data_IF_652629495882
#
_entry.id   IF_652629495882
#
_cell.length_a   1.000
_cell.length_b   1.000
_cell.length_c   1.000
_cell.angle_alpha   90.00
_cell.angle_beta   90.00
_cell.angle_gamma   90.00
#
_symmetry.space_group_name_H-M   'P 1'
#
loop_
_entity.id
_entity.type
_entity.pdbx_description
1 polymer ?
#
# COMPACT_ATOMS: atom_id res chain seq x y z
N UNK A 1 54.83 28.96 -0.19
CA UNK A 1 56.49 29.03 -0.04
C UNK A 1 56.65 27.62 1.33
N UNK A 2 56.83 26.29 0.61
CA UNK A 2 57.91 25.42 0.73
C UNK A 2 58.93 25.92 1.76
N UNK A 3 59.66 24.92 2.26
CA UNK A 3 60.11 23.40 2.41
C UNK A 3 60.85 23.73 3.27
N UNK A 4 60.81 22.25 4.10
CA UNK A 4 62.13 21.56 4.45
C UNK A 4 61.28 19.98 5.16
N UNK A 5 62.01 19.05 4.31
CA UNK A 5 62.95 18.08 4.41
C UNK A 5 63.83 18.02 5.80
N UNK A 6 63.99 16.45 6.12
CA UNK A 6 64.81 15.82 5.78
C UNK A 6 64.81 14.27 6.60
N UNK A 7 65.56 13.47 5.67
CA UNK A 7 65.39 11.99 6.11
C UNK A 7 67.01 11.47 6.49
N UNK A 8 66.46 10.41 7.36
CA UNK A 8 67.65 9.64 7.71
C UNK A 8 67.69 8.00 7.38
N UNK A 9 68.30 7.73 7.39
CA UNK A 9 68.56 5.88 7.15
C UNK A 9 69.02 5.42 8.20
N UNK A 10 69.54 3.76 8.19
CA UNK A 10 69.60 2.87 7.77
C UNK A 10 69.66 1.99 8.93
N UNK A 11 69.46 0.21 8.30
CA UNK A 11 69.98 -1.02 8.23
C UNK A 11 70.28 -1.61 9.96
N UNK A 12 69.47 -2.44 10.14
CA UNK A 12 69.97 -4.45 10.04
C UNK A 12 71.20 -4.57 10.75
N UNK A 13 71.23 -5.40 11.47
CA UNK A 13 72.08 -6.89 11.83
C UNK A 13 71.04 -8.08 12.64
N UNK A 14 71.50 -9.22 12.32
CA UNK A 14 70.59 -10.20 12.73
C UNK A 14 72.13 -11.31 13.37
N UNK A 15 72.32 -11.90 14.12
CA UNK A 15 72.90 -13.06 15.02
C UNK A 15 71.92 -14.02 15.99
N UNK A 16 71.93 -15.12 15.39
CA UNK A 16 71.80 -16.40 16.11
C UNK A 16 72.40 -16.62 17.15
N UNK A 17 71.48 -17.52 18.43
CA UNK A 17 70.91 -18.68 18.74
C UNK A 17 71.29 -19.61 19.88
N UNK A 18 69.78 -20.09 20.83
CA UNK A 18 69.96 -21.79 21.54
C UNK A 18 68.96 -21.57 22.52
N UNK A 19 68.08 -22.24 22.33
CA UNK A 19 67.96 -23.80 23.10
C UNK A 19 67.10 -23.44 24.83
N UNK A 20 66.12 -23.87 24.63
CA UNK A 20 65.53 -24.88 25.41
C UNK A 20 64.13 -25.20 26.32
N UNK A 21 63.14 -26.32 25.90
CA UNK A 21 62.06 -26.85 26.71
C UNK A 21 61.07 -26.30 26.25
N UNK A 22 60.05 -27.33 25.74
CA UNK A 22 59.11 -28.55 26.20
C UNK A 22 57.87 -27.60 27.02
N UNK A 23 56.34 -27.50 26.59
CA UNK A 23 55.76 -28.67 26.24
C UNK A 23 54.05 -27.85 26.34
N UNK A 24 53.53 -28.84 24.71
CA UNK A 24 52.23 -28.32 24.82
C UNK A 24 50.92 -28.19 25.68
N UNK A 25 49.82 -27.26 25.28
CA UNK A 25 48.96 -27.43 26.03
C UNK A 25 47.98 -26.66 25.15
N UNK A 26 47.24 -26.93 23.75
CA UNK A 26 45.62 -26.64 23.61
C UNK A 26 44.92 -25.26 23.07
N UNK A 27 44.59 -25.01 21.92
CA UNK A 27 43.70 -24.68 20.85
C UNK A 27 42.46 -24.49 21.59
N UNK A 28 42.12 -23.21 21.63
CA UNK A 28 41.10 -22.48 20.98
C UNK A 28 40.63 -21.08 20.45
N UNK A 29 40.84 -20.87 19.10
CA UNK A 29 40.57 -20.03 18.59
C UNK A 29 39.38 -20.82 17.26
N UNK A 30 38.15 -20.82 17.71
CA UNK A 30 37.41 -21.18 16.65
C UNK A 30 36.37 -19.97 16.20
N UNK A 31 36.95 -20.01 14.45
CA UNK A 31 36.81 -18.57 13.70
C UNK A 31 35.33 -17.94 13.47
N UNK A 32 34.80 -17.21 14.63
CA UNK A 32 33.49 -16.50 14.30
C UNK A 32 33.74 -15.86 13.27
N UNK A 33 33.30 -16.10 11.42
CA UNK A 33 33.36 -14.84 10.59
C UNK A 33 32.36 -16.05 9.20
N UNK A 34 31.62 -14.94 8.93
CA UNK A 34 31.00 -15.64 7.80
C UNK A 34 29.55 -16.92 8.19
N UNK A 35 28.51 -16.01 8.73
CA UNK A 35 27.13 -16.51 8.21
C UNK A 35 26.15 -15.51 8.98
N UNK A 36 26.46 -14.56 8.25
CA UNK A 36 25.01 -13.21 8.55
C UNK A 36 24.31 -13.62 7.28
N UNK A 37 25.37 -13.68 5.99
CA UNK A 37 24.34 -13.31 4.63
C UNK A 37 23.14 -15.26 4.81
N UNK A 38 23.83 -15.81 5.21
CA UNK A 38 22.80 -17.08 5.26
C UNK A 38 21.29 -17.31 6.27
N UNK A 39 21.31 -16.14 6.70
CA UNK A 39 20.61 -15.96 8.45
C UNK A 39 19.08 -15.72 7.29
N UNK A 40 19.33 -14.14 6.52
CA UNK A 40 17.69 -13.77 6.57
C UNK A 40 17.31 -14.52 5.38
N UNK A 41 17.90 -15.52 4.29
CA UNK A 41 16.82 -16.48 3.45
C UNK A 41 16.05 -17.25 4.48
N UNK A 42 17.02 -17.69 5.67
CA UNK A 42 16.60 -18.51 6.52
C UNK A 42 15.33 -18.39 7.20
N UNK A 43 15.54 -17.17 8.05
CA UNK A 43 14.50 -16.36 8.65
C UNK A 43 13.28 -15.96 7.65
N UNK A 44 13.25 -15.90 6.59
CA UNK A 44 12.41 -15.55 5.42
C UNK A 44 11.47 -16.49 5.39
N UNK A 45 11.83 -17.87 5.03
CA UNK A 45 11.21 -18.57 4.84
C UNK A 45 10.58 -19.54 6.21
N UNK A 46 10.81 -19.65 7.17
CA UNK A 46 10.49 -19.41 8.09
C UNK A 46 9.37 -18.52 8.62
N UNK A 47 9.53 -17.25 8.40
CA UNK A 47 8.08 -16.69 8.34
C UNK A 47 7.21 -17.00 7.55
N UNK A 48 7.45 -17.07 6.44
CA UNK A 48 6.73 -17.47 5.19
C UNK A 48 5.39 -18.89 5.61
N UNK A 49 6.47 -19.77 5.95
CA UNK A 49 5.82 -20.91 6.65
C UNK A 49 4.71 -21.07 7.97
N UNK A 50 4.86 -19.85 8.88
CA UNK A 50 4.09 -19.29 9.71
C UNK A 50 2.71 -18.23 9.26
N UNK A 51 3.19 -17.12 8.14
CA UNK A 51 2.05 -16.96 7.87
C UNK A 51 1.29 -17.72 6.79
N UNK A 52 1.93 -18.68 6.59
CA UNK A 52 1.21 -19.87 5.60
C UNK A 52 0.22 -20.97 6.33
N UNK A 53 0.67 -21.07 7.73
CA UNK A 53 -0.25 -21.50 8.86
C UNK A 53 -1.21 -20.40 9.24
N UNK A 54 -1.29 -19.70 9.07
CA UNK A 54 -2.24 -18.55 9.68
C UNK A 54 -3.56 -18.05 8.49
N UNK A 55 -2.73 -18.36 7.33
CA UNK A 55 -3.48 -18.36 5.94
C UNK A 55 -3.05 -16.98 5.04
N UNK A 56 -1.94 -16.40 5.79
CA UNK A 56 -1.37 -14.82 5.30
C UNK A 56 -0.11 -15.40 4.32
N UNK A 57 0.00 -14.48 3.31
CA UNK A 57 0.79 -14.77 1.93
C UNK A 57 1.87 -13.63 2.33
N UNK A 58 3.14 -14.33 2.58
CA UNK A 58 4.61 -13.35 2.65
C UNK A 58 4.45 -12.62 1.80
N UNK A 59 4.84 -11.04 1.10
CA UNK A 59 4.56 -10.38 -0.24
C UNK A 59 6.06 -9.48 0.44
N UNK A 60 7.12 -9.59 -0.21
CA UNK A 60 8.28 -8.77 -0.56
C UNK A 60 7.95 -7.34 -1.55
N UNK A 61 8.44 -6.04 -1.41
CA UNK A 61 8.29 -5.27 -2.13
C UNK A 61 9.57 -4.20 -1.50
N UNK A 62 10.49 -4.24 -2.82
CA UNK A 62 11.27 -3.41 -2.96
C UNK A 62 11.59 -1.50 -3.36
N UNK A 63 11.83 -0.82 -2.20
CA UNK A 63 11.33 0.71 -2.20
C UNK A 63 12.76 1.32 -1.72
N UNK A 64 13.40 1.98 -2.76
CA UNK A 64 14.87 2.62 -2.72
C UNK A 64 15.81 2.18 -2.04
N UNK A 65 15.63 1.43 -2.77
CA UNK A 65 17.03 -0.11 -2.13
C UNK A 65 16.69 -0.38 -0.78
N UNK A 66 15.52 -0.54 -0.44
CA UNK A 66 14.85 -1.12 0.97
C UNK A 66 14.18 -2.21 0.52
N UNK A 67 14.32 -2.99 1.33
CA UNK A 67 13.27 -4.64 1.16
C UNK A 67 12.28 -4.15 2.33
N UNK A 68 11.12 -4.24 1.81
CA UNK A 68 9.82 -4.27 2.74
C UNK A 68 8.97 -5.11 2.68
N UNK A 69 8.61 -5.63 3.88
CA UNK A 69 7.91 -7.11 4.22
C UNK A 69 6.70 -6.95 4.43
N UNK A 70 5.57 -7.44 3.92
CA UNK A 70 4.02 -7.40 4.77
C UNK A 70 3.58 -8.87 4.40
N UNK A 71 2.30 -8.91 4.62
CA UNK A 71 1.30 -10.27 4.67
C UNK A 71 0.07 -9.29 4.12
N UNK A 72 -0.53 -10.70 3.21
CA UNK A 72 -1.75 -10.57 2.85
C UNK A 72 -2.65 -11.89 3.21
N UNK A 73 -4.36 -11.50 3.24
CA UNK A 73 -4.91 -12.82 3.71
C UNK A 73 -5.80 -13.16 2.63
N UNK A 74 -6.83 -11.82 2.26
CA UNK A 74 -7.40 -12.17 1.35
C UNK A 74 -7.37 -12.44 0.12
N UNK A 75 -8.30 -14.04 -0.58
CA UNK A 75 -7.96 -14.04 -1.65
C UNK A 75 -9.12 -14.15 -2.93
N UNK A 76 -8.36 -13.32 -4.10
CA UNK A 76 -9.27 -13.00 -5.30
C UNK A 76 -9.06 -13.86 -6.24
N UNK A 77 -8.97 -15.37 -6.41
CA UNK A 77 -8.64 -16.04 -7.23
C UNK A 77 -9.24 -16.03 -8.56
N UNK A 78 -11.06 -16.06 -8.21
CA UNK A 78 -12.00 -16.18 -9.13
C UNK A 78 -11.97 -14.63 -9.58
N UNK A 79 -11.33 -13.40 -9.13
CA UNK A 79 -11.55 -12.21 -10.33
C UNK A 79 -10.52 -12.07 -10.66
N UNK A 80 -11.27 -12.17 -12.20
CA UNK A 80 -10.24 -12.09 -13.03
C UNK A 80 -10.08 -10.53 -13.32
N UNK A 81 -10.55 -9.57 -12.53
CA UNK A 81 -10.53 -8.29 -12.81
C UNK A 81 -9.07 -7.81 -12.44
N UNK A 82 -8.31 -7.66 -10.95
CA UNK A 82 -7.04 -7.67 -10.26
C UNK A 82 -5.66 -8.15 -11.67
N UNK A 83 -6.03 -9.37 -12.15
CA UNK A 83 -5.11 -9.68 -13.13
C UNK A 83 -5.03 -8.79 -14.01
N UNK A 84 -6.29 -8.74 -14.72
CA UNK A 84 -6.49 -7.85 -15.85
C UNK A 84 -5.77 -6.09 -15.56
N UNK A 85 -6.25 -5.82 -14.16
CA UNK A 85 -5.31 -4.43 -13.95
C UNK A 85 -4.02 -4.66 -14.06
N UNK A 86 -3.45 -5.64 -13.31
CA UNK A 86 -2.03 -5.52 -13.28
C UNK A 86 -1.50 -6.00 -14.35
N UNK A 87 -1.64 -7.07 -14.75
CA UNK A 87 -0.66 -7.35 -16.36
C UNK A 87 -0.64 -6.61 -17.70
N UNK A 88 -1.12 -5.09 -17.60
CA UNK A 88 -0.81 -4.11 -18.65
C UNK A 88 -0.56 -4.52 -19.86
N UNK A 89 -1.58 -3.87 -20.88
CA UNK A 89 -1.14 -3.53 -22.33
C UNK A 89 -2.07 -2.60 -22.75
N UNK A 90 -1.89 -1.45 -22.44
CA UNK A 90 -2.38 0.44 -22.41
C UNK A 90 -1.62 0.55 -23.27
N UNK A 91 -0.48 0.20 -24.33
CA UNK A 91 -0.34 0.70 -25.41
C UNK A 91 -0.87 0.90 -26.85
N UNK A 92 -2.28 -0.30 -26.71
CA UNK A 92 -3.06 -0.06 -27.52
C UNK A 92 -4.62 0.53 -27.30
N UNK A 93 -5.04 1.09 -25.99
CA UNK A 93 -6.37 1.72 -25.98
C UNK A 93 -5.67 3.32 -25.58
N UNK A 94 -6.34 3.82 -25.84
CA UNK A 94 -6.60 5.84 -25.79
C UNK A 94 -7.91 5.88 -25.03
N UNK A 95 -7.91 6.60 -23.92
CA UNK A 95 -9.05 7.47 -22.74
C UNK A 95 -9.17 8.65 -24.31
N UNK A 96 -10.56 8.68 -24.35
CA UNK A 96 -10.93 10.03 -24.82
C UNK A 96 -11.52 11.13 -24.47
N UNK A 97 -11.80 10.98 -23.06
CA UNK A 97 -11.71 12.04 -22.38
C UNK A 97 -12.06 13.21 -22.77
N UNK A 98 -13.05 14.56 -22.76
CA UNK A 98 -12.82 16.14 -23.11
C UNK A 98 -11.89 16.90 -22.76
N UNK A 99 -11.74 16.04 -21.13
CA UNK A 99 -10.97 16.65 -20.42
C UNK A 99 -9.49 16.03 -19.61
N UNK A 100 -9.20 15.18 -20.76
CA UNK A 100 -8.05 14.34 -20.49
C UNK A 100 -6.66 15.08 -20.41
N UNK A 101 -6.30 16.39 -20.93
CA UNK A 101 -5.33 17.19 -20.36
C UNK A 101 -5.70 17.60 -18.94
N UNK A 102 -5.99 17.48 -18.20
CA UNK A 102 -6.45 17.94 -16.98
C UNK A 102 -6.54 16.65 -15.66
N UNK A 103 -5.91 15.31 -16.58
CA UNK A 103 -5.38 13.83 -16.00
C UNK A 103 -3.97 13.71 -15.41
N UNK A 104 -3.44 13.69 -14.32
CA UNK A 104 -2.24 13.48 -14.33
C UNK A 104 -2.20 12.45 -13.88
N UNK A 105 -3.01 10.92 -13.67
CA UNK A 105 -2.33 9.77 -13.35
C UNK A 105 -3.13 9.21 -15.00
N UNK A 106 -3.23 9.65 -16.41
CA UNK A 106 -3.69 9.22 -16.89
C UNK A 106 -3.05 7.44 -17.57
N UNK A 107 -2.40 6.98 -17.37
CA UNK A 107 -1.82 5.43 -17.72
C UNK A 107 -2.84 4.69 -16.15
N UNK A 108 -3.04 5.42 -15.44
CA UNK A 108 -4.62 4.67 -14.59
C UNK A 108 -5.91 4.87 -14.95
N UNK A 109 -6.10 5.79 -15.28
CA UNK A 109 -7.49 6.04 -15.83
C UNK A 109 -7.44 5.07 -16.94
N UNK A 110 -6.20 4.99 -17.60
CA UNK A 110 -6.73 4.42 -18.79
C UNK A 110 -6.66 2.91 -18.64
N UNK A 111 -5.57 2.52 -17.76
CA UNK A 111 -6.07 1.26 -17.24
C UNK A 111 -7.81 0.96 -16.47
N UNK A 112 -8.11 1.14 -15.92
CA UNK A 112 -9.21 1.47 -15.08
C UNK A 112 -10.36 1.91 -16.20
N UNK A 113 -10.10 1.87 -17.25
CA UNK A 113 -11.17 2.45 -18.18
C UNK A 113 -11.74 0.99 -19.54
N UNK A 114 -10.54 0.97 -19.70
CA UNK A 114 -10.11 -0.39 -20.58
C UNK A 114 -10.82 -1.69 -20.03
N UNK A 115 -10.54 -1.83 -18.69
CA UNK A 115 -11.14 -2.99 -18.16
C UNK A 115 -12.82 -2.74 -17.64
N UNK A 116 -13.06 -1.30 -17.70
CA UNK A 116 -14.36 -1.23 -17.37
C UNK A 116 -15.02 -1.26 -16.14
N UNK A 117 -14.13 -0.30 -15.21
CA UNK A 117 -14.21 0.13 -14.02
C UNK A 117 -14.46 1.50 -13.87
N UNK A 118 -14.05 2.37 -14.82
CA UNK A 118 -14.30 3.41 -15.38
C UNK A 118 -15.63 3.18 -16.43
N UNK A 119 -16.39 4.50 -16.28
CA UNK A 119 -17.32 4.50 -17.80
C UNK A 119 -16.68 5.28 -19.05
N UNK A 120 -16.12 4.76 -19.94
CA UNK A 120 -15.85 5.71 -21.04
C UNK A 120 -16.61 6.63 -21.60
N UNK A 121 -17.90 6.66 -20.99
CA UNK A 121 -18.46 7.83 -21.87
C UNK A 121 -18.46 8.89 -20.16
N UNK A 122 -17.58 8.45 -19.18
CA UNK A 122 -17.57 10.06 -18.57
C UNK A 122 -18.66 9.92 -17.13
N UNK A 123 -18.38 10.83 -16.12
CA UNK A 123 -19.53 10.84 -14.97
C UNK A 123 -20.71 11.42 -15.74
N UNK A 124 -21.79 10.63 -15.60
CA UNK A 124 -23.04 11.07 -15.90
C UNK A 124 -23.35 10.99 -17.22
N UNK A 125 -22.06 10.21 -18.23
CA UNK A 125 -21.56 10.73 -19.69
C UNK A 125 -21.94 11.60 -20.40
N UNK A 126 -21.17 13.01 -19.61
CA UNK A 126 -20.79 14.25 -20.28
C UNK A 126 -19.44 13.90 -21.21
N UNK A 127 -18.93 12.93 -21.31
CA UNK A 127 -17.34 12.86 -21.69
C UNK A 127 -16.64 13.29 -20.99
N UNK A 128 -16.60 13.86 -19.83
CA UNK A 128 -15.87 13.91 -18.66
C UNK A 128 -15.38 13.16 -17.71
N UNK A 129 -13.94 12.71 -17.08
CA UNK A 129 -14.16 12.44 -16.13
C UNK A 129 -13.51 13.16 -15.28
N UNK A 130 -13.42 14.37 -15.23
CA UNK A 130 -14.00 14.96 -13.74
C UNK A 130 -12.59 15.03 -12.96
N UNK A 131 -11.31 14.68 -13.19
CA UNK A 131 -10.12 14.74 -12.70
C UNK A 131 -10.40 15.31 -10.91
N UNK A 132 -10.40 16.48 -11.04
CA UNK A 132 -9.99 17.02 -9.51
C UNK A 132 -11.50 17.10 -8.85
N UNK A 133 -12.65 16.67 -9.13
CA UNK A 133 -13.61 16.61 -8.52
C UNK A 133 -13.18 15.53 -7.75
N UNK A 134 -13.83 15.43 -5.71
CA UNK A 134 -14.11 14.71 -4.90
C UNK A 134 -15.03 13.44 -4.81
N UNK A 135 -14.85 12.34 -4.74
CA UNK A 135 -14.84 11.19 -4.91
C UNK A 135 -16.30 10.83 -3.91
N UNK A 136 -17.50 10.80 -4.25
CA UNK A 136 -17.94 10.34 -3.03
C UNK A 136 -17.85 8.67 -2.56
N UNK A 137 -18.21 8.62 -0.74
CA UNK A 137 -18.09 7.37 -0.56
C UNK A 137 -18.63 5.91 -1.25
N UNK A 138 -19.89 6.42 -1.92
CA UNK A 138 -20.66 5.48 -2.08
C UNK A 138 -20.16 5.38 -3.60
N UNK A 139 -19.67 6.82 -4.39
CA UNK A 139 -18.74 6.09 -5.96
C UNK A 139 -17.66 5.48 -5.60
N UNK A 140 -16.97 5.97 -4.70
CA UNK A 140 -15.64 4.99 -4.25
C UNK A 140 -15.54 3.61 -3.33
N UNK A 141 -16.91 2.99 -3.02
CA UNK A 141 -17.29 1.77 -2.33
C UNK A 141 -17.63 1.32 -3.64
N UNK A 142 -18.32 1.58 -4.76
CA UNK A 142 -18.89 0.46 -5.82
C UNK A 142 -17.35 0.45 -6.90
N UNK A 143 -16.49 1.06 -7.15
CA UNK A 143 -15.39 1.32 -7.50
C UNK A 143 -14.67 0.29 -7.05
N UNK A 144 -14.55 0.36 -5.45
CA UNK A 144 -13.88 -0.71 -4.81
C UNK A 144 -14.33 -2.41 -5.27
N UNK A 145 -15.77 -2.10 -4.55
CA UNK A 145 -16.46 -3.74 -5.48
C UNK A 145 -16.38 -3.96 -6.54
N UNK A 146 -15.83 -3.29 -7.20
CA UNK A 146 -16.37 -3.73 -8.60
C UNK A 146 -14.62 -4.20 -9.02
N UNK A 147 -14.14 -3.72 -8.74
CA UNK A 147 -12.23 -3.74 -8.70
C UNK A 147 -12.10 -5.55 -8.42
N UNK A 148 -13.03 -5.91 -7.15
CA UNK A 148 -12.82 -6.97 -6.40
C UNK A 148 -13.98 -7.75 -6.61
N UNK A 149 -14.80 -8.19 -7.94
CA UNK A 149 -15.50 -8.56 -8.65
C UNK A 149 -17.05 -9.21 -7.64
N UNK A 150 -17.52 -8.15 -6.39
CA UNK A 150 -18.37 -8.37 -5.51
C UNK A 150 -20.13 -8.02 -6.30
N UNK A 151 -20.67 -8.94 -6.05
CA UNK A 151 -21.74 -9.03 -6.87
C UNK A 151 -23.02 -8.21 -6.42
N UNK A 152 -23.23 -6.54 -7.06
CA UNK A 152 -23.85 -5.69 -6.17
C UNK A 152 -25.11 -5.33 -6.56
N UNK A 153 -25.65 -6.65 -7.89
CA UNK A 153 -26.93 -7.17 -8.20
C UNK A 153 -28.41 -6.98 -6.84
N UNK A 154 -27.96 -7.65 -6.10
CA UNK A 154 -28.83 -7.49 -5.17
C UNK A 154 -29.47 -6.46 -4.32
N UNK A 155 -30.88 -5.79 -4.03
CA UNK A 155 -31.16 -4.83 -3.22
C UNK A 155 -31.31 -5.07 -2.28
N UNK A 156 -30.83 -4.38 -1.47
CA UNK A 156 -31.23 -5.15 0.19
C UNK A 156 -32.99 -4.55 0.78
N UNK A 157 -33.48 -5.22 1.89
CA UNK A 157 -34.87 -5.36 1.95
C UNK A 157 -34.60 -3.96 3.29
N UNK A 158 -33.33 -4.11 4.07
CA UNK A 158 -33.25 -3.25 5.42
C UNK A 158 -31.58 -2.38 5.09
N UNK A 159 -31.40 -1.57 5.68
CA UNK A 159 -29.73 -1.38 5.97
C UNK A 159 -30.00 -0.52 7.19
N UNK A 160 -29.05 -0.78 8.09
CA UNK A 160 -28.62 0.24 9.65
C UNK A 160 -28.48 1.64 9.13
N UNK A 161 -28.32 2.15 8.11
CA UNK A 161 -27.74 3.24 7.43
C UNK A 161 -29.11 4.29 7.32
N UNK A 162 -29.60 5.36 8.09
CA UNK A 162 -31.05 5.75 8.01
C UNK A 162 -31.17 6.90 6.42
N UNK A 163 -29.93 7.54 6.16
CA UNK A 163 -29.68 8.12 4.96
C UNK A 163 -29.53 7.69 3.70
N UNK A 164 -29.35 5.73 3.60
CA UNK A 164 -29.29 5.21 2.10
C UNK A 164 -30.73 4.99 1.61
N UNK A 165 -31.56 5.70 0.96
CA UNK A 165 -32.78 4.79 -0.18
C UNK A 165 -32.00 3.70 -0.47
N UNK A 166 -33.76 3.14 0.11
CA UNK A 166 -33.01 1.37 -0.40
C UNK A 166 -33.31 1.21 -2.07
N UNK A 167 -33.73 2.31 -2.60
CA UNK A 167 -34.23 2.17 -3.98
C UNK A 167 -33.24 2.54 -5.18
N UNK A 168 -32.19 3.61 -4.37
CA UNK A 168 -30.99 3.77 -5.18
C UNK A 168 -29.71 2.71 -5.26
N UNK A 169 -28.98 2.79 -6.05
CA UNK A 169 -28.18 2.28 -6.89
C UNK A 169 -26.60 1.75 -5.37
N UNK A 170 -26.71 3.17 -4.70
CA UNK A 170 -25.95 3.38 -3.08
C UNK A 170 -26.21 1.99 -2.43
N UNK A 171 -27.73 1.98 -1.97
CA UNK A 171 -27.91 0.90 -1.59
C UNK A 171 -27.56 -0.52 -2.00
N UNK A 172 -27.60 -1.06 -2.80
CA UNK A 172 -27.16 -2.03 -3.40
C UNK A 172 -25.07 -2.15 -2.82
N UNK A 173 -24.43 -1.17 -3.29
CA UNK A 173 -23.39 -1.07 -2.63
C UNK A 173 -22.93 -0.91 -1.12
N UNK A 174 -23.78 -0.29 -0.39
CA UNK A 174 -23.49 -0.12 0.90
C UNK A 174 -24.17 -1.42 1.81
N UNK A 175 -25.09 -2.39 1.07
CA UNK A 175 -25.04 -3.39 1.43
C UNK A 175 -23.95 -4.38 1.49
N UNK A 176 -23.08 -4.75 0.05
CA UNK A 176 -22.06 -5.63 0.33
C UNK A 176 -21.04 -5.46 0.82
N UNK A 177 -20.56 -3.92 0.92
CA UNK A 177 -19.90 -3.14 2.11
C UNK A 177 -19.85 -3.85 2.95
N UNK A 178 -21.46 -2.90 3.79
CA UNK A 178 -21.49 -3.57 5.38
C UNK A 178 -21.56 -4.90 5.52
N UNK A 179 -22.05 -6.47 4.74
CA UNK A 179 -21.85 -7.12 4.91
C UNK A 179 -20.66 -8.21 5.61
N UNK A 180 -19.50 -7.21 4.21
CA UNK A 180 -18.06 -8.23 4.40
C UNK A 180 -17.52 -7.13 5.06
N UNK A 181 -17.93 -6.51 6.11
CA UNK A 181 -17.52 -5.81 6.92
C UNK A 181 -16.31 -4.40 6.56
N UNK A 182 -16.32 -4.79 5.48
CA UNK A 182 -15.18 -3.19 4.54
C UNK A 182 -15.64 -1.55 5.13
N UNK A 183 -17.08 -1.51 5.04
CA UNK A 183 -17.29 0.05 5.45
C UNK A 183 -18.40 -0.24 7.20
N UNK A 184 -18.33 1.18 7.63
CA UNK A 184 -18.85 1.27 9.04
C UNK A 184 -19.82 2.45 8.53
N UNK A 185 -20.89 2.88 9.23
CA UNK A 185 -21.32 4.08 9.51
C UNK A 185 -20.57 4.88 10.50
N UNK A 186 -20.85 6.18 10.16
CA UNK A 186 -20.35 7.12 11.01
C UNK A 186 -20.97 6.94 12.40
N UNK A 187 -20.37 7.89 13.56
CA UNK A 187 -21.10 8.38 14.60
C UNK A 187 -23.05 8.22 14.97
N UNK A 188 -23.54 7.59 15.66
CA UNK A 188 -24.52 7.63 15.52
C UNK A 188 -25.57 9.10 16.37
N UNK A 189 -26.41 9.63 15.49
CA UNK A 189 -27.10 11.06 15.72
C UNK A 189 -28.45 10.56 16.59
N UNK A 190 -29.14 11.77 16.40
CA UNK A 190 -30.69 11.58 17.40
C UNK A 190 -31.32 11.10 15.73
N UNK A 191 -30.75 10.54 15.03
CA UNK A 191 -32.09 10.12 13.63
C UNK A 191 -31.63 8.80 13.50
N UNK A 192 -30.29 8.23 14.16
CA UNK A 192 -29.55 6.80 13.58
C UNK A 192 -28.05 7.20 13.42
N UNK A 193 -27.88 5.82 12.78
CA UNK A 193 -26.31 6.06 12.31
C UNK A 193 -26.41 6.44 10.63
N UNK A 194 -25.60 7.47 10.32
CA UNK A 194 -24.89 7.78 9.10
C UNK A 194 -24.59 7.27 8.08
N UNK A 195 -24.53 6.74 7.14
CA UNK A 195 -23.76 6.32 6.13
C UNK A 195 -22.98 7.76 5.26
N UNK A 196 -23.84 8.40 5.07
CA UNK A 196 -23.34 9.77 3.85
C UNK A 196 -22.63 9.40 2.71
N UNK A 197 -23.64 8.64 1.61
CA UNK A 197 -23.35 8.08 0.57
C UNK A 197 -23.15 8.94 -0.79
N UNK A 198 -23.29 10.86 -0.35
CA UNK A 198 -23.05 11.88 -1.26
C UNK A 198 -22.01 12.29 -0.96
N UNK A 199 -21.10 12.16 0.59
CA UNK A 199 -20.24 13.18 0.84
C UNK A 199 -18.94 12.80 0.54
N UNK A 200 -18.27 13.47 -0.51
CA UNK A 200 -16.83 12.97 -0.45
C UNK A 200 -16.16 12.05 0.69
N UNK A 201 -15.44 11.20 0.16
CA UNK A 201 -14.51 10.25 1.11
C UNK A 201 -13.09 10.73 1.08
N UNK A 202 -12.54 10.87 2.38
CA UNK A 202 -10.99 11.48 2.81
C UNK A 202 -10.37 10.19 2.34
N UNK A 203 -9.71 10.89 2.46
CA UNK A 203 -8.05 9.91 1.60
C UNK A 203 -7.55 8.86 2.25
N UNK A 204 -8.00 8.84 3.57
CA UNK A 204 -7.24 8.29 4.70
C UNK A 204 -8.41 7.23 4.57
N UNK A 205 -9.37 7.51 4.56
CA UNK A 205 -10.54 6.72 5.12
C UNK A 205 -10.69 5.29 3.34
N UNK A 206 -10.47 5.96 2.18
CA UNK A 206 -10.46 5.55 1.30
C UNK A 206 -9.29 4.50 0.97
N UNK A 207 -7.95 5.15 1.35
CA UNK A 207 -6.90 3.68 1.80
C UNK A 207 -6.92 2.83 2.45
N UNK A 208 -7.80 3.26 3.73
CA UNK A 208 -8.10 2.34 4.68
C UNK A 208 -9.24 0.96 4.56
N UNK A 209 -10.19 1.12 3.60
CA UNK A 209 -11.00 0.55 2.77
C UNK A 209 -9.65 -0.57 2.01
N UNK A 210 -9.48 0.15 1.21
CA UNK A 210 -8.34 -0.53 0.20
C UNK A 210 -7.56 -1.65 0.90
N UNK A 211 -6.54 -1.20 1.95
CA UNK A 211 -6.08 -2.26 2.98
C UNK A 211 -6.68 -3.20 3.15
N UNK A 212 -8.20 -2.78 3.67
CA UNK A 212 -8.83 -4.49 4.11
C UNK A 212 -9.57 -5.19 3.15
N UNK A 213 -9.07 -4.66 1.62
CA UNK A 213 -9.80 -5.72 0.71
C UNK A 213 -8.38 -7.01 0.70
N UNK A 214 -7.27 -6.49 0.57
CA UNK A 214 -6.22 -7.74 0.58
C UNK A 214 -5.86 -7.83 2.09
N UNK A 215 -6.47 -7.19 2.85
CA UNK A 215 -5.86 -7.46 4.46
C UNK A 215 -4.27 -7.32 4.76
N UNK A 216 -3.70 -6.06 4.57
CA UNK A 216 -2.46 -5.78 4.16
C UNK A 216 -1.56 -5.52 5.56
N UNK A 217 -0.72 -5.90 5.82
CA UNK A 217 -0.15 -5.89 7.31
C UNK A 217 1.06 -5.57 6.95
N UNK A 218 1.47 -4.59 7.40
CA UNK A 218 3.16 -4.25 7.22
C UNK A 218 3.74 -5.92 8.68
N UNK A 219 5.05 -6.34 8.43
CA UNK A 219 5.82 -7.26 9.54
C UNK A 219 6.46 -6.80 10.26
N UNK A 220 7.02 -5.52 9.83
CA UNK A 220 7.79 -4.42 11.21
C UNK A 220 7.04 -3.91 11.74
N UNK A 221 7.45 -2.94 13.28
CA UNK A 221 7.24 -1.90 13.85
C UNK A 221 7.76 -0.39 12.77
N UNK A 222 6.94 0.19 12.19
CA UNK A 222 7.20 1.08 11.30
C UNK A 222 6.19 2.46 11.82
N UNK A 223 6.82 3.14 12.16
CA UNK A 223 5.91 4.70 12.71
C UNK A 223 6.53 5.61 11.47
N UNK A 224 4.45 6.14 11.21
CA UNK A 224 4.74 7.35 10.14
C UNK A 224 4.81 8.69 10.59
N UNK A 225 5.90 9.41 9.86
CA UNK A 225 6.63 10.68 9.87
C UNK A 225 5.45 11.67 9.81
N UNK A 226 4.34 11.24 9.35
CA UNK A 226 3.04 12.49 9.16
C UNK A 226 2.43 13.20 10.51
N UNK A 227 2.39 14.26 10.40
CA UNK A 227 2.46 15.25 11.74
C UNK A 227 0.85 16.18 11.64
N UNK A 228 0.19 15.77 10.86
CA UNK A 228 -1.08 16.09 10.90
C UNK A 228 -2.38 15.18 10.63
N UNK A 229 -2.06 13.96 11.72
CA UNK A 229 -2.97 12.49 11.77
C UNK A 229 -4.01 13.54 13.20
N UNK A 230 -5.33 13.32 13.11
CA UNK A 230 -6.08 13.92 13.88
C UNK A 230 -6.89 12.95 14.91
N UNK A 231 -6.96 11.51 14.34
CA UNK A 231 -7.36 10.28 14.89
C UNK A 231 -6.61 8.89 15.01
N UNK A 232 -6.80 8.02 16.40
CA UNK A 232 -5.81 7.35 16.62
C UNK A 232 -5.74 5.72 15.71
N UNK A 233 -7.09 5.61 14.95
CA UNK A 233 -7.54 4.99 13.82
C UNK A 233 -6.53 5.06 12.89
N UNK A 234 -6.16 6.56 12.65
CA UNK A 234 -5.08 6.50 11.19
C UNK A 234 -3.56 6.67 11.20
N UNK A 235 -3.36 6.39 12.52
CA UNK A 235 -1.84 5.74 12.60
C UNK A 235 -1.80 4.15 11.60
N UNK A 236 -2.05 3.11 12.14
CA UNK A 236 -2.18 2.03 10.97
C UNK A 236 -1.90 1.85 9.78
N UNK A 237 -3.00 3.00 8.88
CA UNK A 237 -3.17 3.05 7.09
C UNK A 237 -1.68 4.07 6.80
N UNK A 238 -1.56 4.93 7.60
CA UNK A 238 -1.08 6.21 7.51
C UNK A 238 0.75 5.31 7.78
N UNK A 239 0.95 4.62 8.45
CA UNK A 239 2.19 3.54 8.48
C UNK A 239 2.47 3.17 8.13
N UNK A 240 1.28 2.01 7.66
CA UNK A 240 1.04 0.85 6.69
C UNK A 240 1.44 1.52 5.43
N UNK A 241 1.36 2.74 4.80
CA UNK A 241 0.92 3.54 3.31
C UNK A 241 2.25 4.03 3.40
N UNK A 242 2.73 4.64 4.56
CA UNK A 242 4.30 5.22 4.41
C UNK A 242 5.51 4.41 3.88
N UNK A 243 5.04 3.29 4.99
CA UNK A 243 5.65 2.01 4.73
C UNK A 243 5.87 1.39 3.33
N UNK A 244 4.64 1.30 2.74
CA UNK A 244 4.70 0.76 1.69
C UNK A 244 5.50 2.31 0.18
N UNK A 245 5.58 3.02 0.75
CA UNK A 245 5.55 3.98 -0.52
C UNK A 245 4.45 4.18 -1.61
N UNK A 246 3.47 3.81 -1.16
CA UNK A 246 2.19 4.16 -1.74
C UNK A 246 1.77 5.73 -1.04
N UNK A 247 1.48 6.18 0.32
CA UNK A 247 1.22 7.50 0.69
C UNK A 247 2.41 7.72 0.57
N UNK A 248 2.42 9.52 -0.04
CA UNK A 248 3.56 10.25 0.17
C UNK A 248 3.13 11.71 0.45
N UNK A 249 3.80 12.34 1.46
CA UNK A 249 3.85 13.27 1.87
C UNK A 249 3.70 14.48 0.62
N UNK A 250 2.35 15.69 0.69
CA UNK A 250 2.24 16.31 0.44
C UNK A 250 3.18 17.61 0.29
N UNK A 251 3.78 17.84 1.15
CA UNK A 251 4.73 19.37 1.58
C UNK A 251 6.07 18.75 2.13
N UNK A 252 6.90 19.85 2.05
CA UNK A 252 8.24 19.15 2.79
C UNK A 252 8.09 19.14 4.24
N UNK A 253 6.99 19.32 4.79
CA UNK A 253 6.95 19.34 6.74
C UNK A 253 6.44 17.65 7.10
N UNK A 254 6.05 16.72 6.27
CA UNK A 254 5.51 15.64 6.03
C UNK A 254 3.91 15.66 6.37
N UNK A 255 3.19 16.79 5.97
CA UNK A 255 1.94 16.26 6.02
C UNK A 255 1.40 15.99 4.91
N UNK A 256 0.11 15.08 4.99
CA UNK A 256 -0.66 13.98 4.13
C UNK A 256 -1.96 14.87 3.68
N UNK A 257 -2.39 15.22 5.19
CA UNK A 257 -3.79 15.83 5.10
C UNK A 257 -4.87 14.90 4.98
N UNK A 258 -4.58 13.97 5.79
CA UNK A 258 -5.61 12.91 6.13
C UNK A 258 -7.11 12.87 5.64
N UNK A 259 -7.97 13.78 6.61
CA UNK A 259 -9.29 13.98 6.15
C UNK A 259 -9.74 15.20 5.18
N UNK A 260 -8.65 15.40 3.90
CA UNK A 260 -9.09 15.79 2.97
C UNK A 260 -9.59 15.19 2.08
N UNK A 261 -10.21 15.60 1.24
CA UNK A 261 -11.32 14.45 0.35
C UNK A 261 -10.59 13.85 -1.03
N UNK A 262 -10.49 12.80 -1.38
CA UNK A 262 -10.03 12.29 -2.27
C UNK A 262 -10.76 12.67 -3.22
N UNK A 263 -9.79 13.00 -4.31
CA UNK A 263 -10.00 13.25 -5.86
C UNK A 263 -10.23 12.05 -6.59
N UNK A 264 -11.04 12.15 -7.72
CA UNK A 264 -11.26 11.14 -9.01
C UNK A 264 -9.81 10.70 -9.92
N UNK A 265 -8.80 11.49 -9.91
CA UNK A 265 -7.46 11.28 -10.37
C UNK A 265 -6.08 10.62 -9.29
N UNK A 266 -7.06 10.89 -7.82
CA UNK A 266 -5.67 10.54 -6.85
C UNK A 266 -6.38 9.14 -6.62
N UNK A 267 -7.87 9.21 -6.66
CA UNK A 267 -8.18 7.39 -6.56
C UNK A 267 -7.93 6.22 -7.30
N UNK A 268 -8.33 6.71 -8.50
CA UNK A 268 -7.44 5.83 -9.75
C UNK A 268 -6.02 5.54 -9.29
N UNK A 269 -5.12 6.11 -8.80
CA UNK A 269 -3.69 6.24 -8.70
C UNK A 269 -3.64 5.04 -7.48
N UNK A 270 -4.63 5.21 -6.54
CA UNK A 270 -4.29 4.77 -4.96
C UNK A 270 -4.66 3.26 -5.40
N UNK A 271 -5.45 3.40 -6.09
CA UNK A 271 -6.47 1.88 -6.59
C UNK A 271 -5.46 1.19 -7.02
N UNK A 272 -5.01 1.26 -8.20
CA UNK A 272 -3.70 0.47 -8.91
C UNK A 272 -2.55 0.53 -8.03
N UNK A 273 -2.03 1.55 -7.36
CA UNK A 273 -1.05 0.67 -6.48
C UNK A 273 -1.23 -0.20 -5.35
N UNK A 274 -2.18 -0.24 -4.82
CA UNK A 274 -2.80 -0.84 -3.84
C UNK A 274 -3.21 -2.28 -4.21
N UNK A 275 -3.40 -2.42 -5.63
CA UNK A 275 -3.64 -3.88 -6.11
C UNK A 275 -2.53 -4.22 -7.00
N UNK A 276 -1.53 -3.37 -7.02
CA UNK A 276 -0.01 -4.22 -7.21
C UNK A 276 0.64 -4.72 -5.97
N UNK A 277 -0.27 -4.57 -4.90
CA UNK A 277 0.27 -5.28 -4.03
C UNK A 277 0.05 -6.74 -3.63
N UNK A 278 -0.87 -7.09 -4.83
CA UNK A 278 -1.73 -8.31 -4.37
C UNK A 278 -1.21 -9.67 -4.72
#
# INVERSE_FOLDING_TARGET
TSKQENTQKTKEEKVETKQGKETKQENEKVQENNNENNKEPLLLEELKKKLEEQGKELKVKEINGTTKIYSTSKKYDNCEMIPNIIGDYNKDYKINFKDQENIKNQDEVQRLTKVKILNEKGVNNTELFEAARGITRAEFLAIVLQVHCYDVSKKPEILPFYDVDLKSWQARVVKVGSEIGLIQGYERDSRGIPFRPDVEISKIEAFGIMMKMKEIEKMESYKDRYIDKKADWQEKPLSTGEYLGILKPEQTDFRFNPDSHLTRDEMVKMIVDIVRLY
#
